data_IF_794589084674
#
_entry.id   IF_794589084674
#
_cell.length_a   1.000
_cell.length_b   1.000
_cell.length_c   1.000
_cell.angle_alpha   90.00
_cell.angle_beta   90.00
_cell.angle_gamma   90.00
#
_symmetry.space_group_name_H-M   'P 1'
#
loop_
_entity.id
_entity.type
_entity.pdbx_description
1 polymer ?
#
# COMPACT_ATOMS: atom_id res chain seq x y z
N UNK A 1 10.03 -3.86 10.18
CA UNK A 1 10.21 -2.51 9.51
C UNK A 1 11.21 -2.77 8.22
N UNK A 2 12.13 -3.42 8.16
CA UNK A 2 13.33 -3.34 6.91
C UNK A 2 12.35 -3.69 5.42
N UNK A 3 12.13 -4.69 5.49
CA UNK A 3 11.27 -5.45 4.02
C UNK A 3 10.44 -4.44 3.34
N UNK A 4 9.43 -3.68 4.57
CA UNK A 4 8.58 -3.21 4.12
C UNK A 4 9.24 -1.57 2.77
N UNK A 5 10.02 -0.84 3.64
CA UNK A 5 10.66 0.05 3.14
C UNK A 5 11.53 -0.01 1.82
N UNK A 6 12.12 -0.89 2.02
CA UNK A 6 12.92 -1.71 0.77
C UNK A 6 11.85 -2.00 -0.53
N UNK A 7 10.62 -2.73 -0.20
CA UNK A 7 9.64 -3.14 -1.37
C UNK A 7 9.15 -1.32 -1.83
N UNK A 8 9.07 -0.62 -0.98
CA UNK A 8 8.32 0.91 -1.16
C UNK A 8 9.46 1.24 -2.25
N UNK A 9 11.08 1.37 -1.62
CA UNK A 9 11.98 1.88 -2.69
C UNK A 9 12.29 1.15 -4.25
N UNK A 10 11.64 -0.48 -3.68
CA UNK A 10 11.88 -0.89 -5.26
C UNK A 10 11.02 -0.70 -6.16
N UNK A 11 9.71 0.24 -5.80
CA UNK A 11 8.83 0.69 -6.43
C UNK A 11 8.82 2.12 -6.75
N UNK A 12 9.65 2.88 -6.22
CA UNK A 12 9.83 4.35 -5.99
C UNK A 12 11.26 4.72 -6.98
N UNK A 13 12.01 3.34 -7.54
CA UNK A 13 12.94 3.37 -7.80
C UNK A 13 12.75 3.39 -10.04
N UNK A 14 11.34 3.20 -10.30
CA UNK A 14 10.75 2.88 -11.10
C UNK A 14 10.17 4.45 -11.56
N UNK A 15 11.10 5.02 -12.30
CA UNK A 15 11.06 7.05 -12.41
C UNK A 15 10.01 6.94 -13.49
N UNK A 16 9.91 6.04 -14.53
CA UNK A 16 8.87 5.97 -15.76
C UNK A 16 7.88 5.54 -15.21
N UNK A 17 7.39 5.50 -13.84
CA UNK A 17 5.88 5.05 -13.39
C UNK A 17 5.64 5.91 -12.50
N UNK A 18 6.46 5.52 -11.41
CA UNK A 18 6.30 6.72 -10.14
C UNK A 18 6.85 8.48 -10.34
N UNK A 19 5.63 8.97 -10.54
CA UNK A 19 6.29 10.37 -10.46
C UNK A 19 6.39 11.40 -9.20
N UNK A 20 5.22 11.28 -8.60
CA UNK A 20 5.66 11.58 -7.17
C UNK A 20 5.36 10.51 -5.92
N UNK A 21 5.52 10.64 -5.04
CA UNK A 21 5.77 9.42 -4.05
C UNK A 21 5.66 10.19 -2.24
N UNK A 22 5.02 9.75 -1.54
CA UNK A 22 4.93 9.93 0.10
C UNK A 22 5.09 8.41 0.93
N UNK A 23 5.42 8.43 1.93
CA UNK A 23 5.57 7.26 3.22
C UNK A 23 5.17 8.19 4.57
N UNK A 24 4.43 7.74 4.86
CA UNK A 24 4.00 7.95 6.38
C UNK A 24 3.73 6.50 7.03
N UNK A 25 4.38 6.76 8.37
CA UNK A 25 3.90 5.88 9.29
C UNK A 25 3.88 6.31 10.88
N UNK A 26 3.25 5.23 11.65
CA UNK A 26 3.31 5.86 12.53
C UNK A 26 1.89 4.62 13.76
N UNK A 27 1.78 5.15 14.66
CA UNK A 27 0.78 4.41 15.60
C UNK A 27 -0.85 5.10 15.90
N UNK A 28 -1.69 4.18 15.72
CA UNK A 28 -3.26 5.16 15.22
C UNK A 28 -4.22 3.63 16.02
N UNK A 29 -4.20 3.11 17.08
CA UNK A 29 -4.85 2.22 17.39
C UNK A 29 -4.21 1.49 16.97
N UNK A 30 -3.01 1.36 16.71
CA UNK A 30 -2.40 0.06 16.12
C UNK A 30 -1.34 0.89 15.21
N UNK A 31 -0.51 0.23 14.73
CA UNK A 31 0.88 0.52 13.90
C UNK A 31 0.09 0.49 12.08
N UNK A 32 0.56 1.70 11.51
CA UNK A 32 0.04 2.14 9.94
C UNK A 32 1.36 2.01 9.40
N UNK A 33 0.98 1.97 8.17
CA UNK A 33 2.30 2.34 7.07
C UNK A 33 1.49 2.79 5.51
N UNK A 34 1.73 4.34 5.56
CA UNK A 34 0.95 4.59 4.41
C UNK A 34 1.73 5.08 3.26
N UNK A 35 1.22 4.60 2.26
CA UNK A 35 2.29 4.56 0.82
C UNK A 35 1.77 5.74 0.00
N UNK A 36 1.81 6.64 -0.74
CA UNK A 36 1.30 7.49 -1.77
C UNK A 36 1.81 7.25 -2.69
N UNK A 37 1.55 7.36 -3.98
CA UNK A 37 2.11 7.26 -5.55
C UNK A 37 1.53 8.32 -6.08
N UNK A 38 1.53 9.12 -7.08
CA UNK A 38 1.34 9.70 -8.39
C UNK A 38 2.00 9.17 -9.36
N UNK A 39 0.80 8.73 -10.44
CA UNK A 39 1.14 8.10 -11.68
C UNK A 39 0.44 8.88 -12.94
N UNK A 40 0.64 8.67 -14.01
CA UNK A 40 -0.04 8.53 -14.94
C UNK A 40 -0.80 7.06 -15.96
N UNK A 41 -0.67 6.55 -15.01
CA UNK A 41 -0.28 4.39 -15.25
C UNK A 41 -0.97 4.02 -14.33
N UNK A 42 -1.92 4.19 -13.75
CA UNK A 42 -2.72 3.73 -12.41
C UNK A 42 -2.67 2.13 -12.40
N UNK A 43 -3.31 2.09 -13.85
CA UNK A 43 -3.62 0.51 -13.73
C UNK A 43 -2.17 -0.49 -13.70
N UNK A 44 -1.34 -0.10 -14.58
CA UNK A 44 0.30 -0.54 -15.19
C UNK A 44 0.65 -0.60 -12.73
N UNK A 45 0.81 0.50 -12.59
CA UNK A 45 1.11 0.62 -11.30
C UNK A 45 0.63 -0.22 -9.80
N UNK A 46 -1.05 -0.13 -10.55
CA UNK A 46 -1.79 -1.78 -9.63
C UNK A 46 -1.00 -2.86 -9.74
N UNK A 47 -1.04 -3.49 -10.73
CA UNK A 47 -0.87 -4.79 -11.19
C UNK A 47 0.53 -4.95 -10.45
N UNK A 48 1.31 -3.91 -10.63
CA UNK A 48 2.71 -3.89 -9.98
C UNK A 48 2.92 -3.95 -8.64
N UNK A 49 2.29 -3.10 -7.98
CA UNK A 49 1.60 -3.13 -6.25
C UNK A 49 1.04 -4.57 -5.86
N UNK A 50 0.35 -4.98 -6.77
CA UNK A 50 -0.17 -6.19 -6.57
C UNK A 50 0.82 -7.28 -6.26
N UNK A 51 1.50 -7.17 -7.21
CA UNK A 51 3.11 -8.86 -7.94
C UNK A 51 3.76 -8.79 -6.64
N UNK A 52 4.16 -7.39 -6.25
CA UNK A 52 5.38 -6.86 -5.31
C UNK A 52 5.02 -7.12 -3.73
N UNK A 53 3.66 -6.71 -3.21
CA UNK A 53 3.21 -6.44 -2.01
C UNK A 53 2.28 -6.92 -1.91
N UNK A 54 1.01 -7.06 -2.16
CA UNK A 54 -0.58 -7.65 -2.31
C UNK A 54 -0.14 -9.41 -2.33
N UNK A 55 0.23 -9.93 -3.13
CA UNK A 55 0.08 -11.06 -3.73
C UNK A 55 1.69 -12.11 -3.15
N UNK A 56 2.71 -11.29 -2.97
CA UNK A 56 3.78 -11.80 -2.32
C UNK A 56 4.07 -12.56 -1.78
N UNK A 57 4.34 -14.15 -1.84
CA UNK A 57 3.38 -15.22 -0.75
C UNK A 57 4.04 -14.69 0.81
N UNK A 58 5.52 -13.78 1.16
CA UNK A 58 5.80 -13.46 2.54
C UNK A 58 4.96 -12.32 3.09
N UNK A 59 4.01 -11.69 2.09
CA UNK A 59 3.41 -10.88 2.89
C UNK A 59 1.74 -10.64 2.54
N UNK A 60 1.31 -11.30 1.33
CA UNK A 60 0.05 -11.34 1.50
C UNK A 60 -0.71 -11.86 2.81
N UNK A 61 -0.65 -13.11 3.66
CA UNK A 61 -1.63 -12.99 4.72
C UNK A 61 -1.54 -11.12 5.29
N UNK A 62 -0.40 -10.95 5.79
CA UNK A 62 -0.65 -9.23 5.99
C UNK A 62 -1.38 -7.98 5.89
N UNK A 63 -1.42 -8.61 4.42
CA UNK A 63 -1.94 -7.18 3.08
C UNK A 63 -3.45 -7.50 3.67
N UNK A 64 -3.76 -8.93 3.28
CA UNK A 64 -5.14 -9.26 3.67
C UNK A 64 -5.93 -9.12 5.05
N UNK A 65 -4.97 -8.65 5.97
CA UNK A 65 -6.01 -8.44 7.50
C UNK A 65 -5.54 -7.04 7.89
N UNK A 66 -4.65 -6.39 6.78
CA UNK A 66 -4.10 -4.63 7.83
C UNK A 66 -4.27 -3.84 6.17
N UNK A 67 -4.17 -4.17 5.47
CA UNK A 67 -4.13 -3.10 4.29
C UNK A 67 -5.41 -2.66 3.30
N UNK A 68 -5.47 -1.38 2.91
CA UNK A 68 -6.19 -0.93 2.18
C UNK A 68 -5.39 -0.11 0.86
N UNK A 69 -5.95 -0.10 -0.23
CA UNK A 69 -5.32 0.39 -1.28
C UNK A 69 -6.65 1.41 -2.16
N UNK A 70 -6.29 2.41 -2.51
CA UNK A 70 -7.26 3.86 -3.15
C UNK A 70 -6.36 4.86 -4.02
N UNK A 71 -7.43 4.88 -5.10
CA UNK A 71 -6.85 5.84 -6.24
C UNK A 71 -7.36 7.34 -5.99
N UNK A 72 -6.61 7.91 -6.35
CA UNK A 72 -7.97 9.33 -5.58
C UNK A 72 -7.23 10.47 -7.05
N UNK A 73 -7.93 11.52 -7.38
CA UNK A 73 -7.49 12.49 -7.84
C UNK A 73 -6.71 13.45 -7.24
N UNK A 74 -6.55 15.05 -8.18
CA UNK A 74 -6.17 15.71 -7.57
C UNK A 74 -6.81 17.15 -6.71
N UNK A 75 -8.20 16.21 -6.69
CA UNK A 75 -8.98 17.26 -5.88
C UNK A 75 -9.23 16.09 -4.13
N UNK A 76 -7.94 15.16 -3.84
CA UNK A 76 -8.18 14.10 -2.90
C UNK A 76 -9.51 13.51 -2.37
N UNK A 77 -9.31 13.31 -1.04
CA UNK A 77 -10.42 12.21 -0.82
C UNK A 77 -11.73 12.24 -1.17
N UNK A 78 -12.00 13.11 -1.48
CA UNK A 78 -13.56 13.06 -1.93
C UNK A 78 -13.84 12.84 -3.25
N UNK A 79 -12.73 12.53 -4.34
CA UNK A 79 -12.61 11.44 -5.38
C UNK A 79 -12.25 10.29 -5.35
N UNK A 80 -11.98 9.36 -4.39
CA UNK A 80 -11.32 8.33 -4.36
C UNK A 80 -12.02 7.03 -5.27
N UNK A 81 -11.29 6.14 -5.72
CA UNK A 81 -11.82 4.44 -6.35
C UNK A 81 -10.64 3.81 -4.86
N UNK A 82 -11.63 2.87 -4.53
CA UNK A 82 -11.34 1.88 -3.47
C UNK A 82 -10.90 0.81 -4.71
N UNK A 83 -9.36 0.44 -4.41
CA UNK A 83 -9.21 -0.26 -5.22
C UNK A 83 -8.77 -2.28 -4.69
N UNK A 84 -8.31 -1.99 -3.28
CA UNK A 84 -8.16 -3.17 -2.17
C UNK A 84 -8.81 -2.87 -0.92
N UNK A 85 -9.83 -3.51 -0.21
CA UNK A 85 -9.92 -3.82 1.11
C UNK A 85 -9.34 -5.04 1.57
N UNK A 86 -8.91 -4.65 2.56
CA UNK A 86 -9.04 -6.21 3.87
C UNK A 86 -9.77 -6.83 3.90
N UNK A 87 -9.52 -8.25 4.54
CA UNK A 87 -10.79 -9.28 4.70
C UNK A 87 -11.68 -9.12 5.63
N UNK A 88 -12.72 -8.74 5.99
CA UNK A 88 -13.31 -8.81 7.34
C UNK A 88 -13.77 -9.97 8.59
N UNK A 89 -13.40 -10.89 6.89
CA UNK A 89 -12.71 -12.41 8.05
C UNK A 89 -11.45 -12.38 8.60
N UNK A 90 -11.10 -11.80 8.26
CA UNK A 90 -9.13 -11.89 8.90
C UNK A 90 -9.08 -11.24 10.31
N UNK A 91 -8.49 -11.67 10.94
CA UNK A 91 -8.57 -11.21 12.49
C UNK A 91 -7.91 -9.87 12.75
N UNK A 92 -7.95 -8.88 12.99
CA UNK A 92 -6.73 -8.10 13.13
C UNK A 92 -5.91 -8.36 14.09
N UNK A 93 -4.88 -7.87 12.80
CA UNK A 93 -3.41 -8.30 14.02
C UNK A 93 -2.59 -7.60 14.98
N UNK A 94 -2.42 -7.58 16.24
CA UNK A 94 -2.24 -6.10 16.95
C UNK A 94 -0.81 -5.90 16.50
N UNK A 95 -0.69 -4.79 16.65
CA UNK A 95 1.00 -3.82 16.24
C UNK A 95 1.98 -4.99 16.38
N UNK A 96 1.98 -5.17 17.85
CA UNK A 96 3.50 -5.46 17.94
C UNK A 96 3.61 -6.90 17.86
N UNK A 97 3.00 -8.20 16.91
CA UNK A 97 3.12 -8.80 16.05
C UNK A 97 3.37 -8.79 15.12
N UNK A 98 3.45 -7.65 14.48
CA UNK A 98 4.27 -7.67 12.72
C UNK A 98 6.01 -6.89 13.56
#
# INVERSE_FOLDING_TARGET
MAAISELFQGLVSRKDLVLQHSFDSGDDNGAYFNFTFGTERPAELWRNMQDLVFLATEHKAHMAAASMAMCSSAAGWDQYLQLYHWNLEVPVVPATAL
#
